data_IF_074104656671
#
_entry.id   IF_074104656671
#
_cell.length_a   1.000
_cell.length_b   1.000
_cell.length_c   1.000
_cell.angle_alpha   90.00
_cell.angle_beta   90.00
_cell.angle_gamma   90.00
#
_symmetry.space_group_name_H-M   'P 1'
#
loop_
_entity.id
_entity.type
_entity.pdbx_description
1 polymer ?
#
# COMPACT_ATOMS: atom_id res chain seq x y z
N UNK A 1 12.40 4.48 -11.43
CA UNK A 1 11.62 4.55 -10.09
C UNK A 1 11.83 5.68 -9.23
N UNK A 2 10.61 7.00 -9.09
CA UNK A 2 11.13 7.96 -8.60
C UNK A 2 10.78 7.42 -6.90
N UNK A 3 11.93 7.42 -6.49
CA UNK A 3 11.92 6.75 -4.56
C UNK A 3 11.23 7.93 -4.06
N UNK A 4 11.26 9.31 -4.14
CA UNK A 4 10.20 9.89 -3.73
C UNK A 4 9.07 9.79 -3.33
N UNK A 5 8.13 9.24 -3.58
CA UNK A 5 6.47 9.28 -3.78
C UNK A 5 6.36 7.80 -2.81
N UNK A 6 7.13 7.01 -2.16
CA UNK A 6 6.97 5.92 -1.56
C UNK A 6 7.62 5.73 -0.18
N UNK A 7 7.06 5.10 0.93
CA UNK A 7 8.34 5.02 2.23
C UNK A 7 7.44 4.41 3.33
N UNK A 8 8.49 3.80 4.20
CA UNK A 8 7.97 2.69 5.27
C UNK A 8 7.81 3.61 6.11
N UNK A 9 6.72 3.23 7.04
CA UNK A 9 6.54 3.73 8.05
C UNK A 9 6.76 2.68 9.32
N UNK A 10 8.15 3.27 9.90
CA UNK A 10 8.50 1.59 10.97
C UNK A 10 8.92 0.45 10.12
N UNK A 11 8.83 0.12 10.88
CA UNK A 11 9.37 -1.59 9.90
C UNK A 11 8.19 -2.53 9.48
N UNK A 12 7.49 -2.08 9.40
CA UNK A 12 6.05 -3.05 8.48
C UNK A 12 4.80 -2.14 7.80
N UNK A 13 5.02 -1.20 7.41
CA UNK A 13 4.18 -0.82 7.13
C UNK A 13 4.63 0.11 6.00
N UNK A 14 4.67 0.38 4.88
CA UNK A 14 4.04 1.24 2.96
C UNK A 14 3.32 1.37 2.97
N UNK A 15 4.08 2.76 2.37
CA UNK A 15 2.97 3.62 2.12
C UNK A 15 3.15 4.16 0.87
N UNK A 16 2.51 4.04 -0.13
CA UNK A 16 2.43 4.54 -1.70
C UNK A 16 1.36 5.89 -1.60
N UNK A 17 1.57 7.07 -1.36
CA UNK A 17 0.23 7.75 -1.40
C UNK A 17 -0.20 8.61 -3.06
N UNK A 18 -1.32 8.67 -3.91
CA UNK A 18 -1.44 9.15 -4.62
C UNK A 18 -0.85 10.33 -4.55
N UNK A 19 -0.16 11.29 -5.63
CA UNK A 19 -0.23 12.55 -5.67
C UNK A 19 -0.30 13.32 -7.08
N UNK A 20 -0.92 12.25 -8.12
CA UNK A 20 -1.46 12.92 -9.17
C UNK A 20 -2.71 13.32 -8.80
N UNK A 21 -3.25 14.77 -9.26
CA UNK A 21 -4.90 15.09 -9.22
C UNK A 21 -5.99 14.03 -10.02
N UNK A 22 -6.53 13.39 -9.50
CA UNK A 22 -7.96 13.05 -9.92
C UNK A 22 -7.60 11.30 -10.25
N UNK A 23 -6.43 10.79 -9.95
CA UNK A 23 -5.48 9.86 -9.77
C UNK A 23 -7.19 8.92 -8.92
N UNK A 24 -7.26 7.37 -9.26
CA UNK A 24 -8.03 6.69 -8.01
C UNK A 24 -7.22 5.40 -8.07
N UNK A 25 -6.29 5.25 -8.93
CA UNK A 25 -5.38 3.86 -8.26
C UNK A 25 -4.39 4.20 -8.65
N UNK A 26 -3.20 3.06 -8.50
CA UNK A 26 -1.71 4.00 -8.47
C UNK A 26 -1.09 2.37 -8.60
N UNK A 27 -0.01 1.97 -9.84
CA UNK A 27 1.13 1.41 -9.68
C UNK A 27 2.37 1.58 -8.78
N UNK A 28 2.63 0.45 -8.04
CA UNK A 28 4.06 0.66 -7.67
C UNK A 28 4.52 -0.60 -7.31
N UNK A 29 6.05 -0.85 -6.85
CA UNK A 29 6.42 -1.87 -7.02
C UNK A 29 6.41 -2.52 -5.54
N UNK A 30 6.17 -3.53 -5.02
CA UNK A 30 6.33 -3.99 -3.59
C UNK A 30 7.59 -4.47 -3.31
N UNK A 31 8.00 -4.03 -2.29
CA UNK A 31 9.79 -5.00 -2.23
C UNK A 31 9.04 -6.80 -1.82
N UNK A 32 10.63 -7.17 -1.70
CA UNK A 32 10.23 -8.77 -2.06
C UNK A 32 9.47 -9.15 -0.36
N UNK A 33 8.80 -9.96 -0.37
CA UNK A 33 7.86 -10.57 0.85
C UNK A 33 6.61 -10.51 0.60
N UNK A 34 5.68 -11.15 1.44
CA UNK A 34 4.41 -11.29 1.72
C UNK A 34 3.89 -9.36 2.10
N UNK A 35 2.68 -9.01 1.73
CA UNK A 35 1.97 -7.63 1.46
C UNK A 35 0.99 -7.86 1.62
N UNK A 36 0.20 -6.93 3.31
CA UNK A 36 -1.33 -7.19 2.81
C UNK A 36 -1.82 -5.66 2.88
N UNK A 37 -2.76 -5.56 2.10
CA UNK A 37 -3.73 -4.00 1.43
C UNK A 37 -4.33 -3.90 3.09
N UNK A 38 -3.88 -2.60 3.70
CA UNK A 38 -4.63 -2.19 5.03
C UNK A 38 -5.89 -2.34 4.58
N UNK A 39 -6.68 -1.49 3.49
CA UNK A 39 -7.97 -1.55 3.75
C UNK A 39 -8.84 -2.54 3.31
N UNK A 40 -8.40 -3.69 2.56
CA UNK A 40 -8.91 -4.70 1.84
C UNK A 40 -8.81 -5.76 2.60
N UNK A 41 -7.55 -5.96 3.10
CA UNK A 41 -6.57 -7.02 3.54
C UNK A 41 -6.49 -8.40 2.57
N UNK A 42 -6.54 -8.04 0.93
CA UNK A 42 -5.88 -8.34 0.12
C UNK A 42 -4.39 -8.94 0.49
N UNK A 43 -3.65 -9.77 0.13
CA UNK A 43 -2.42 -9.97 0.18
C UNK A 43 -1.87 -10.25 -1.03
N UNK A 44 -0.63 -9.61 -1.31
CA UNK A 44 -0.14 -9.49 -2.72
C UNK A 44 1.42 -10.39 -2.04
N UNK A 45 2.15 -11.19 -3.14
CA UNK A 45 3.25 -11.75 -2.88
C UNK A 45 4.06 -10.28 -3.40
N UNK A 46 5.01 -9.51 -3.30
CA UNK A 46 6.55 -8.86 -3.58
C UNK A 46 7.36 -9.08 -4.49
N UNK A 47 7.97 -8.24 -4.63
CA UNK A 47 9.33 -8.57 -5.37
C UNK A 47 8.83 -8.22 -6.96
N UNK A 48 7.38 -7.58 -7.07
CA UNK A 48 6.51 -7.12 -8.55
C UNK A 48 6.33 -5.87 -8.38
N UNK A 49 5.57 -5.27 -9.58
CA UNK A 49 4.62 -4.36 -9.52
C UNK A 49 3.07 -4.44 -9.57
N UNK A 50 2.23 -3.72 -8.85
CA UNK A 50 1.01 -4.32 -8.87
C UNK A 50 0.24 -2.80 -9.05
N UNK A 51 -0.99 -2.75 -9.46
CA UNK A 51 -1.82 -1.90 -9.50
C UNK A 51 -2.99 -2.24 -8.37
N UNK A 52 -3.60 -0.91 -7.55
CA UNK A 52 -4.08 -1.25 -6.85
C UNK A 52 -5.51 0.49 -6.92
N UNK A 53 -6.51 -0.35 -6.76
CA UNK A 53 -7.12 1.18 -6.24
C UNK A 53 -7.02 2.27 -5.02
N UNK A 54 -7.30 3.23 -4.77
CA UNK A 54 -6.81 4.24 -4.32
C UNK A 54 -7.97 5.72 -4.10
N UNK A 55 -9.38 5.04 -3.80
CA UNK A 55 -10.03 6.55 -3.67
C UNK A 55 -9.66 7.62 -2.76
N UNK A 56 -9.96 8.04 -2.98
CA UNK A 56 -9.63 9.26 -1.73
C UNK A 56 -10.16 9.08 -0.25
N UNK A 57 -9.33 9.41 0.94
CA UNK A 57 -9.04 8.41 2.24
C UNK A 57 -8.27 7.12 2.44
N UNK A 58 -8.68 6.56 0.88
CA UNK A 58 -7.80 4.98 0.94
C UNK A 58 -6.35 4.89 0.20
N UNK A 59 -5.65 5.72 0.57
CA UNK A 59 -4.23 5.65 -0.28
C UNK A 59 -3.45 4.72 -0.17
N UNK A 60 -2.50 3.84 -1.23
CA UNK A 60 -2.07 2.74 -1.44
C UNK A 60 -1.01 2.35 -0.22
N UNK A 61 -1.88 1.30 1.03
CA UNK A 61 -0.60 1.22 2.38
C UNK A 61 -1.33 -0.45 2.75
N UNK A 62 0.30 -1.19 2.84
CA UNK A 62 0.41 -2.33 2.82
C UNK A 62 1.37 -2.49 4.23
N UNK A 63 0.75 -3.79 4.83
CA UNK A 63 1.34 -4.24 6.03
C UNK A 63 2.09 -5.49 5.46
N UNK A 64 3.58 -5.89 5.99
CA UNK A 64 4.88 -6.96 5.68
C UNK A 64 4.18 -8.25 6.70
N UNK A 65 3.63 -9.31 6.08
CA UNK A 65 3.62 -10.67 7.01
C UNK A 65 2.60 -10.67 7.82
N UNK A 66 1.89 -9.18 7.46
CA UNK A 66 0.53 -9.90 8.50
C UNK A 66 -0.53 -8.70 8.45
N UNK A 67 -1.55 -9.83 8.40
CA UNK A 67 -3.27 -8.81 8.05
C UNK A 67 -3.43 -8.01 9.02
N UNK A 68 -2.95 -6.58 8.77
CA UNK A 68 -3.60 -5.71 10.00
C UNK A 68 -5.23 -5.45 10.45
N UNK A 69 -5.82 -5.58 10.45
CA UNK A 69 -7.03 -6.12 10.83
C UNK A 69 -7.34 -4.57 12.01
N UNK A 70 -6.52 -4.13 12.93
CA UNK A 70 -6.83 -3.54 13.46
C UNK A 70 -6.41 -2.25 12.30
N UNK A 71 -6.07 -1.96 11.63
CA UNK A 71 -6.25 -0.87 10.92
C UNK A 71 -7.25 -0.41 10.29
N UNK A 72 -8.44 -1.23 10.12
CA UNK A 72 -9.02 -1.10 8.83
C UNK A 72 -10.44 -0.17 9.41
N UNK A 73 -10.36 -0.31 11.09
CA UNK A 73 -11.53 0.63 11.50
C UNK A 73 -11.31 1.64 12.41
N UNK A 74 -10.77 2.47 11.45
CA UNK A 74 -10.64 3.56 12.83
C UNK A 74 -11.60 4.62 12.22
N UNK A 75 -12.58 4.39 13.06
CA UNK A 75 -14.12 5.87 13.34
C UNK A 75 -13.41 6.61 14.03
#
# INVERSE_FOLDING_TARGET
>A
WDLHQEMMIGESLYVAPVVEQGATSRTLYLPRGTWFHVWTGTSYEGGQEITVDAPIGQPPVFSRGEDRVDLRSIE
#
